data_IF_940622335724
#
_entry.id   IF_940622335724
#
_cell.length_a   1.000
_cell.length_b   1.000
_cell.length_c   1.000
_cell.angle_alpha   90.00
_cell.angle_beta   90.00
_cell.angle_gamma   90.00
#
_symmetry.space_group_name_H-M   'P 1'
#
loop_
_entity.id
_entity.type
_entity.pdbx_description
1 polymer ?
#
# COMPACT_ATOMS: atom_id res chain seq x y z
N UNK A 1 -10.87 -50.70 -13.91
CA UNK A 1 -10.79 -50.91 -12.16
C UNK A 1 -11.58 -49.66 -11.47
N UNK A 2 -12.80 -50.04 -11.12
CA UNK A 2 -13.70 -49.14 -10.05
C UNK A 2 -12.69 -48.63 -8.79
N UNK A 3 -12.57 -47.04 -8.91
CA UNK A 3 -11.42 -46.30 -7.89
C UNK A 3 -12.65 -46.97 -6.82
N UNK A 4 -12.36 -47.36 -5.90
CA UNK A 4 -13.26 -47.58 -4.29
C UNK A 4 -13.35 -46.20 -3.69
N UNK A 5 -14.12 -45.64 -3.24
CA UNK A 5 -14.18 -44.60 -2.23
C UNK A 5 -13.73 -44.35 -0.87
N UNK A 6 -12.76 -45.75 -0.71
CA UNK A 6 -12.29 -45.80 0.34
C UNK A 6 -10.74 -45.11 0.35
N UNK A 7 -9.96 -44.60 -0.69
CA UNK A 7 -8.87 -44.24 -0.85
C UNK A 7 -8.65 -43.02 -0.40
N UNK A 8 -9.18 -41.75 -0.06
CA UNK A 8 -9.22 -41.03 0.38
C UNK A 8 -8.87 -41.11 1.57
N UNK A 9 -9.98 -41.59 2.46
CA UNK A 9 -9.72 -41.80 3.78
C UNK A 9 -8.63 -42.71 4.25
N UNK A 10 -7.71 -43.54 3.32
CA UNK A 10 -6.35 -44.42 3.81
C UNK A 10 -5.74 -43.59 3.88
N UNK A 11 -5.78 -42.88 2.63
CA UNK A 11 -4.79 -41.85 2.22
C UNK A 11 -4.19 -40.80 3.31
N UNK A 12 -5.50 -40.22 4.07
CA UNK A 12 -5.83 -39.13 4.77
C UNK A 12 -5.07 -40.10 6.20
N UNK A 13 -5.76 -41.20 6.88
CA UNK A 13 -4.89 -41.96 7.73
C UNK A 13 -3.64 -41.88 7.57
N UNK A 14 -2.95 -42.35 6.66
CA UNK A 14 -1.86 -42.88 6.21
C UNK A 14 -0.93 -41.80 6.40
N UNK A 15 -0.87 -40.52 6.19
CA UNK A 15 -0.35 -39.20 6.23
C UNK A 15 -0.44 -38.63 7.30
N UNK A 16 -1.54 -38.80 8.34
CA UNK A 16 -1.74 -38.53 9.81
C UNK A 16 -0.62 -39.16 10.86
N UNK A 17 -0.30 -40.88 10.57
CA UNK A 17 0.29 -41.53 11.46
C UNK A 17 1.79 -41.65 10.92
N UNK A 18 2.10 -41.05 9.58
CA UNK A 18 3.63 -40.57 8.97
C UNK A 18 4.01 -39.42 10.08
N UNK A 19 3.43 -38.32 10.28
CA UNK A 19 3.40 -37.28 10.89
C UNK A 19 3.39 -37.82 12.20
N UNK A 20 2.64 -38.43 12.74
CA UNK A 20 3.05 -39.06 14.42
C UNK A 20 3.80 -39.79 14.90
N UNK A 21 4.46 -40.62 13.81
CA UNK A 21 5.58 -41.68 13.89
C UNK A 21 6.79 -40.84 14.39
N UNK A 22 7.24 -39.48 13.85
CA UNK A 22 8.35 -38.83 14.27
C UNK A 22 7.74 -37.31 13.88
N UNK A 23 7.43 -36.98 15.16
CA UNK A 23 6.85 -35.64 15.68
C UNK A 23 7.61 -34.34 15.73
N UNK A 24 8.99 -34.48 15.87
CA UNK A 24 9.88 -33.13 16.00
C UNK A 24 9.94 -32.95 14.73
N UNK A 25 10.45 -34.17 13.61
CA UNK A 25 10.62 -33.68 12.09
C UNK A 25 9.72 -32.84 11.35
N UNK A 26 8.56 -33.93 11.90
CA UNK A 26 7.29 -33.48 11.07
C UNK A 26 6.57 -31.80 11.04
N UNK A 27 6.72 -31.19 12.64
CA UNK A 27 6.61 -30.20 12.86
C UNK A 27 7.44 -29.46 12.21
N UNK A 28 9.04 -29.59 12.69
CA UNK A 28 10.01 -28.97 11.62
C UNK A 28 9.44 -28.61 10.67
N UNK A 29 9.23 -29.16 9.40
CA UNK A 29 8.92 -29.50 7.89
C UNK A 29 7.82 -28.64 8.17
N UNK A 30 6.70 -28.92 8.60
CA UNK A 30 5.26 -28.50 8.45
C UNK A 30 5.19 -26.61 8.98
N UNK A 31 6.25 -26.33 9.72
CA UNK A 31 6.80 -25.16 9.86
C UNK A 31 7.29 -24.50 9.10
N UNK A 32 7.97 -24.86 8.66
CA UNK A 32 8.73 -24.22 7.01
C UNK A 32 8.02 -23.70 6.32
N UNK A 33 6.72 -24.73 5.79
CA UNK A 33 5.94 -24.39 4.71
C UNK A 33 4.57 -23.57 5.49
N UNK A 34 4.58 -23.56 6.33
CA UNK A 34 3.14 -22.71 7.49
C UNK A 34 4.04 -21.19 7.27
N UNK A 35 5.31 -21.10 7.90
CA UNK A 35 6.33 -20.02 7.59
C UNK A 35 6.14 -18.70 6.73
N UNK A 36 6.30 -20.01 5.36
CA UNK A 36 6.36 -19.35 4.18
C UNK A 36 5.35 -18.91 3.75
N UNK A 37 4.17 -19.72 3.90
CA UNK A 37 2.31 -19.16 3.20
C UNK A 37 2.52 -17.81 3.76
N UNK A 38 2.54 -17.74 6.20
CA UNK A 38 2.54 -17.00 6.58
C UNK A 38 2.86 -15.87 5.81
N UNK A 39 4.18 -15.40 5.96
CA UNK A 39 4.71 -14.26 4.91
C UNK A 39 3.99 -14.21 3.76
N UNK A 40 4.05 -14.90 2.75
CA UNK A 40 3.63 -14.35 1.53
C UNK A 40 1.86 -14.20 1.79
N UNK A 41 1.36 -14.49 2.30
CA UNK A 41 -0.32 -14.03 2.81
C UNK A 41 -0.47 -12.77 3.31
N UNK A 42 0.67 -12.34 4.67
CA UNK A 42 0.53 -11.15 5.44
C UNK A 42 0.67 -9.81 4.83
N UNK A 43 1.66 -10.06 3.92
CA UNK A 43 2.29 -8.96 2.75
C UNK A 43 1.34 -8.73 2.09
N UNK A 44 1.11 -9.78 1.42
CA UNK A 44 0.25 -9.81 0.17
C UNK A 44 -1.55 -8.82 0.58
N UNK A 45 -1.57 -9.31 2.16
CA UNK A 45 -2.92 -8.56 2.38
C UNK A 45 -2.43 -7.20 3.01
N UNK A 46 -0.59 -6.58 3.54
CA UNK A 46 -0.90 -5.52 3.52
C UNK A 46 -0.64 -4.81 2.28
N UNK A 47 0.20 -5.72 1.47
CA UNK A 47 0.35 -4.68 0.35
C UNK A 47 -1.13 -3.85 -0.60
N UNK A 48 -1.86 -5.03 -0.33
CA UNK A 48 -3.39 -4.93 -1.17
C UNK A 48 -4.36 -3.72 -0.30
N UNK A 49 -4.15 -3.85 1.01
CA UNK A 49 -4.65 -3.20 1.90
C UNK A 49 -4.22 -1.40 1.62
N UNK A 50 -2.93 -1.50 1.65
CA UNK A 50 -2.42 -0.38 1.60
C UNK A 50 -2.45 0.26 -0.14
N UNK A 51 -2.56 -0.70 -1.32
CA UNK A 51 -2.96 -0.15 -2.38
C UNK A 51 -4.31 0.68 -2.61
N UNK A 52 -5.52 -0.13 -1.46
CA UNK A 52 -6.92 0.83 -1.42
C UNK A 52 -7.38 1.61 -1.11
N UNK A 53 -6.20 1.87 0.08
CA UNK A 53 -5.90 3.06 0.89
C UNK A 53 -5.82 4.46 0.07
N UNK A 54 -4.51 4.14 -0.75
CA UNK A 54 -3.94 4.99 -1.52
C UNK A 54 -4.96 5.13 -3.08
N UNK A 55 -5.84 4.76 -3.22
CA UNK A 55 -6.75 4.76 -4.35
C UNK A 55 -7.75 5.46 -4.11
N UNK A 56 -7.57 5.28 -2.85
CA UNK A 56 -9.64 5.94 -1.91
C UNK A 56 -8.93 7.19 -1.54
N UNK A 57 -7.78 7.47 -1.05
CA UNK A 57 -7.08 8.70 -1.21
C UNK A 57 -7.28 9.80 -2.38
N UNK A 58 -6.62 9.24 -3.13
CA UNK A 58 -6.68 9.77 -4.74
C UNK A 58 -8.33 10.17 -5.14
N UNK A 59 -8.81 9.29 -4.88
CA UNK A 59 -10.65 9.50 -4.81
C UNK A 59 -11.17 10.53 -4.11
N UNK A 60 -10.72 10.81 -3.00
CA UNK A 60 -11.59 11.89 -2.06
C UNK A 60 -10.92 13.02 -2.21
N UNK A 61 -9.47 13.26 -2.89
CA UNK A 61 -9.10 14.64 -3.22
C UNK A 61 -9.17 15.06 -5.03
N UNK A 62 -10.51 13.82 -5.42
CA UNK A 62 -11.11 14.65 -7.09
C UNK A 62 -9.84 13.53 -7.74
N UNK A 63 -10.56 12.63 -8.33
CA UNK A 63 -9.86 11.99 -9.20
C UNK A 63 -9.56 13.03 -10.95
N UNK A 64 -10.75 14.00 -11.33
CA UNK A 64 -10.23 15.02 -12.03
C UNK A 64 -9.40 15.96 -12.01
N UNK A 65 -8.53 15.97 -11.00
CA UNK A 65 -7.43 17.28 -10.50
C UNK A 65 -5.89 16.54 -11.14
N UNK A 66 -5.76 17.93 -12.06
CA UNK A 66 -4.17 17.19 -12.34
C UNK A 66 -3.21 18.50 -11.10
N UNK A 67 -2.22 17.94 -10.67
CA UNK A 67 -1.34 18.78 -10.00
C UNK A 67 -0.15 19.00 -10.68
N UNK A 68 0.06 20.53 -10.79
CA UNK A 68 1.50 21.00 -11.35
C UNK A 68 2.62 21.54 -10.46
N UNK A 69 3.32 21.23 -10.16
CA UNK A 69 4.92 21.34 -9.54
C UNK A 69 5.81 21.82 -10.55
N UNK A 70 6.76 22.74 -9.84
CA UNK A 70 7.95 23.18 -10.80
C UNK A 70 9.27 22.05 -9.96
N UNK A 71 9.01 21.38 -8.94
CA UNK A 71 10.01 20.39 -8.34
C UNK A 71 9.68 18.83 -9.21
N UNK A 72 9.77 18.27 -9.08
CA UNK A 72 9.45 17.06 -9.62
C UNK A 72 8.81 16.37 -8.12
N UNK A 73 7.35 15.82 -8.39
CA UNK A 73 6.71 15.36 -7.35
C UNK A 73 7.15 13.85 -6.68
N UNK A 74 7.91 13.32 -6.78
CA UNK A 74 8.72 11.53 -6.13
C UNK A 74 9.29 11.90 -5.30
N UNK A 75 9.42 10.63 -4.77
CA UNK A 75 10.14 10.67 -3.68
C UNK A 75 11.31 10.83 -3.31
N UNK A 76 12.02 11.21 -4.36
CA UNK A 76 13.58 11.30 -4.22
C UNK A 76 13.69 12.93 -4.13
N UNK A 77 14.89 13.32 -3.16
CA UNK A 77 15.11 14.31 -3.00
C UNK A 77 15.26 15.06 -4.39
N UNK A 78 14.92 16.32 -4.28
CA UNK A 78 15.07 16.90 -5.91
C UNK A 78 16.79 17.41 -6.04
N UNK A 79 17.11 16.91 -7.31
CA UNK A 79 18.38 16.87 -7.92
C UNK A 79 18.86 18.31 -7.85
N UNK A 80 20.16 18.86 -7.87
CA UNK A 80 20.59 20.17 -7.73
C UNK A 80 20.09 21.24 -9.04
N UNK A 81 19.94 20.53 -10.53
CA UNK A 81 19.31 21.16 -11.77
C UNK A 81 17.55 21.29 -11.34
N UNK A 82 17.06 20.27 -10.68
CA UNK A 82 15.88 20.58 -10.13
C UNK A 82 15.85 21.94 -9.38
N UNK A 83 16.13 22.36 -8.51
CA UNK A 83 16.38 22.96 -7.34
C UNK A 83 16.65 24.25 -7.67
N UNK A 84 17.01 24.28 -9.23
CA UNK A 84 17.22 25.54 -9.72
C UNK A 84 15.95 25.81 -10.89
N UNK A 85 15.17 24.99 -10.97
CA UNK A 85 14.30 25.26 -11.95
C UNK A 85 13.27 26.57 -11.32
N UNK A 86 12.42 27.22 -12.88
CA UNK A 86 11.67 28.19 -12.84
C UNK A 86 10.67 28.23 -11.93
N UNK A 87 10.34 28.71 -11.07
CA UNK A 87 8.92 28.56 -10.29
C UNK A 87 7.47 28.66 -11.15
N UNK A 88 6.62 27.88 -10.74
CA UNK A 88 5.27 28.09 -11.69
C UNK A 88 4.75 29.50 -11.47
N UNK A 89 4.03 30.49 -12.36
CA UNK A 89 3.72 31.55 -11.78
C UNK A 89 2.55 31.74 -12.03
N UNK A 90 1.30 33.34 -11.56
CA UNK A 90 0.61 33.54 -12.12
C UNK A 90 0.41 33.02 -13.44
N UNK A 91 1.24 33.88 -13.88
CA UNK A 91 0.74 33.97 -15.79
C UNK A 91 0.63 32.74 -16.10
N UNK A 92 1.15 31.78 -15.56
CA UNK A 92 1.31 30.59 -16.23
C UNK A 92 0.24 29.77 -15.74
N UNK A 93 -0.55 29.78 -14.77
CA UNK A 93 -1.62 29.40 -14.38
C UNK A 93 -3.60 30.41 -14.99
N UNK A 94 -2.86 31.56 -15.30
CA UNK A 94 -3.79 32.14 -16.31
C UNK A 94 -3.86 31.45 -17.86
N UNK A 95 -2.76 31.16 -17.99
CA UNK A 95 -2.58 30.79 -19.75
C UNK A 95 -2.86 29.36 -19.79
N UNK A 96 -2.83 28.31 -18.46
CA UNK A 96 -3.68 27.37 -18.79
C UNK A 96 -5.34 27.07 -18.75
N UNK A 97 -5.31 27.94 -17.85
CA UNK A 97 -7.15 28.44 -17.83
C UNK A 97 -7.55 29.20 -19.24
N UNK A 98 -6.58 29.99 -19.87
CA UNK A 98 -7.36 30.84 -20.77
C UNK A 98 -7.15 29.63 -22.46
N UNK A 99 -5.86 29.14 -22.52
CA UNK A 99 -5.35 28.40 -23.95
C UNK A 99 -5.89 27.07 -23.70
N UNK A 100 -6.37 26.27 -22.81
CA UNK A 100 -6.98 24.78 -22.85
C UNK A 100 -8.27 24.86 -22.62
N UNK A 101 -8.26 24.04 -23.53
CA UNK A 101 -10.24 23.47 -23.71
C UNK A 101 -10.58 22.20 -22.42
N UNK A 102 -9.91 21.60 -22.25
CA UNK A 102 -10.31 20.48 -21.38
C UNK A 102 -10.32 21.20 -19.41
N UNK A 103 -9.31 22.02 -19.41
CA UNK A 103 -9.53 22.56 -17.87
C UNK A 103 -10.57 23.07 -18.02
N UNK A 104 -11.41 22.88 -16.44
CA UNK A 104 -12.28 23.39 -16.15
C UNK A 104 -12.35 24.13 -15.01
N UNK A 105 -11.68 24.19 -13.99
CA UNK A 105 -11.21 25.35 -13.35
C UNK A 105 -9.63 24.98 -12.68
N UNK A 106 -9.37 26.00 -11.91
CA UNK A 106 -7.71 25.56 -11.45
C UNK A 106 -7.81 26.22 -9.96
N UNK A 107 -6.73 25.93 -9.22
CA UNK A 107 -6.36 26.97 -8.06
C UNK A 107 -5.28 26.89 -7.64
N UNK A 108 -4.30 28.06 -7.24
CA UNK A 108 -3.14 28.09 -6.84
C UNK A 108 -2.77 27.93 -5.25
N UNK A 109 -2.01 27.25 -5.09
CA UNK A 109 -1.12 26.80 -3.68
C UNK A 109 -0.30 27.26 -3.36
N UNK A 110 0.51 27.79 -2.35
CA UNK A 110 1.20 28.93 -1.83
C UNK A 110 1.92 27.78 -0.83
N UNK A 111 2.79 26.79 -1.15
CA UNK A 111 2.79 25.42 0.17
C UNK A 111 3.86 25.92 0.82
N UNK A 112 3.82 25.45 2.28
CA UNK A 112 4.58 25.51 3.41
C UNK A 112 4.95 26.87 3.97
N UNK A 113 4.13 27.43 4.18
CA UNK A 113 4.47 28.95 4.19
C UNK A 113 5.13 29.61 5.48
N UNK A 114 5.18 28.38 6.53
CA UNK A 114 5.47 28.80 7.83
C UNK A 114 7.11 28.16 7.88
N UNK A 115 7.50 27.89 7.45
CA UNK A 115 8.90 27.25 7.39
C UNK A 115 9.99 27.94 7.71
N UNK A 116 10.09 28.68 8.57
CA UNK A 116 10.81 29.73 8.56
C UNK A 116 12.16 29.77 9.15
N UNK A 117 12.62 28.26 9.81
CA UNK A 117 13.93 27.85 10.21
C UNK A 117 14.28 26.15 9.58
N UNK A 118 14.07 26.34 8.12
CA UNK A 118 14.27 24.87 7.92
C UNK A 118 13.19 23.42 9.19
N UNK A 119 12.44 24.35 9.54
CA UNK A 119 11.35 23.04 10.11
C UNK A 119 10.14 23.28 9.06
N UNK A 120 9.72 22.12 8.70
CA UNK A 120 8.34 21.83 8.27
C UNK A 120 7.17 22.67 8.77
N UNK A 121 7.14 22.36 9.69
CA UNK A 121 5.87 22.66 10.71
C UNK A 121 5.93 23.57 11.55
N UNK A 122 5.01 24.11 11.38
CA UNK A 122 4.42 25.78 12.09
C UNK A 122 3.66 25.66 13.64
N UNK A 123 3.72 26.25 14.23
CA UNK A 123 3.25 26.16 15.68
C UNK A 123 2.36 27.31 16.00
N UNK A 124 1.03 26.56 16.48
CA UNK A 124 -0.08 27.55 16.68
C UNK A 124 -0.30 27.31 18.16
N UNK A 125 -0.51 28.85 18.82
CA UNK A 125 -0.66 28.73 19.93
C UNK A 125 -1.87 29.29 20.34
N UNK A 126 -2.33 29.07 21.43
CA UNK A 126 -3.81 29.39 21.99
C UNK A 126 -3.75 28.97 23.32
N UNK A 127 -3.68 30.47 24.43
CA UNK A 127 -3.69 30.38 25.51
C UNK A 127 -2.96 29.32 26.32
N UNK A 128 -1.85 29.32 25.97
CA UNK A 128 -0.59 28.29 26.35
C UNK A 128 -0.53 26.74 26.14
N UNK A 129 -1.68 26.38 25.22
CA UNK A 129 -1.57 24.96 24.56
C UNK A 129 -0.94 25.31 22.88
N UNK A 130 -0.18 24.60 22.33
CA UNK A 130 0.54 24.74 21.59
C UNK A 130 0.30 23.33 20.74
N UNK A 131 0.34 23.65 19.45
CA UNK A 131 0.66 22.54 18.37
C UNK A 131 1.40 22.98 17.03
N UNK A 132 2.42 21.78 17.26
CA UNK A 132 4.20 22.03 16.34
C UNK A 132 4.05 21.24 15.32
N UNK A 133 2.96 21.16 14.53
CA UNK A 133 3.17 20.29 13.59
C UNK A 133 1.98 20.47 12.88
N UNK A 134 1.77 22.05 12.71
CA UNK A 134 0.56 22.15 11.61
C UNK A 134 1.32 22.80 10.12
N UNK A 135 0.90 22.47 8.86
CA UNK A 135 1.29 22.46 7.47
C UNK A 135 0.27 23.42 7.28
N UNK A 136 0.92 24.82 6.80
CA UNK A 136 0.29 25.93 6.21
C UNK A 136 0.52 26.72 5.39
N UNK A 137 -0.62 26.16 4.49
CA UNK A 137 -0.88 26.46 2.73
C UNK A 137 -1.79 27.57 2.44
N UNK A 138 -1.26 28.71 1.98
CA UNK A 138 -1.92 29.67 1.13
C UNK A 138 -2.72 29.12 -0.11
N UNK A 139 -4.18 29.19 -0.01
CA UNK A 139 -4.99 28.87 -0.97
C UNK A 139 -5.58 30.01 -1.38
N UNK A 140 -6.49 29.77 -2.65
CA UNK A 140 -8.10 30.12 -3.31
C UNK A 140 -8.51 29.94 -2.33
N UNK A 141 -9.87 30.98 -2.70
CA UNK A 141 -11.44 30.63 -2.24
C UNK A 141 -11.93 29.06 -2.91
N UNK A 142 -11.89 28.74 -4.12
CA UNK A 142 -12.22 27.55 -4.59
C UNK A 142 -11.31 26.46 -4.62
N UNK A 143 -10.33 26.44 -3.74
CA UNK A 143 -9.69 25.35 -3.05
C UNK A 143 -10.49 23.91 -2.72
N UNK A 144 -11.39 24.38 -2.08
CA UNK A 144 -12.15 24.09 -0.89
C UNK A 144 -13.18 22.86 -2.15
N UNK A 145 -13.67 23.16 -3.13
CA UNK A 145 -14.26 22.46 -4.16
C UNK A 145 -13.61 21.97 -5.02
N UNK A 146 -12.41 22.27 -5.38
CA UNK A 146 -11.92 21.40 -5.89
C UNK A 146 -10.93 20.35 -5.36
N UNK A 147 -10.74 20.66 -3.95
CA UNK A 147 -10.36 19.43 -3.20
C UNK A 147 -11.40 18.64 -2.28
N UNK A 148 -12.45 18.56 -2.60
CA UNK A 148 -13.85 17.34 -1.96
C UNK A 148 -13.36 18.20 -0.39
N UNK A 149 -13.07 19.45 -0.01
CA UNK A 149 -13.17 19.63 1.12
C UNK A 149 -14.42 20.01 1.57
N UNK A 150 -14.64 18.96 3.46
CA UNK A 150 -15.57 19.32 4.19
C UNK A 150 -15.27 19.76 5.42
N UNK A 151 -16.42 21.06 5.73
CA UNK A 151 -16.01 21.87 6.91
C UNK A 151 -17.11 21.10 7.91
N UNK A 152 -16.27 20.91 9.17
CA UNK A 152 -16.99 20.58 10.27
C UNK A 152 -17.66 21.77 11.13
N UNK A 153 -17.06 22.50 11.16
CA UNK A 153 -17.67 23.91 11.32
C UNK A 153 -17.08 25.23 10.57
N UNK A 154 -17.83 26.25 10.61
CA UNK A 154 -17.43 27.71 10.10
C UNK A 154 -17.75 27.94 9.12
N UNK A 155 -16.81 28.36 8.47
CA UNK A 155 -16.97 28.53 6.52
C UNK A 155 -15.54 28.74 6.04
N UNK A 156 -15.57 28.53 5.08
CA UNK A 156 -14.20 28.72 4.28
C UNK A 156 -13.57 30.28 3.74
N UNK A 157 -12.44 30.14 3.59
CA UNK A 157 -11.55 31.27 2.48
C UNK A 157 -12.87 31.82 2.02
N UNK A 158 -13.18 32.98 1.87
CA UNK A 158 -13.69 33.88 0.77
C UNK A 158 -12.61 34.56 -0.33
N UNK A 159 -13.66 35.01 -1.24
CA UNK A 159 -12.62 36.02 -2.35
C UNK A 159 -12.77 37.30 -1.68
N UNK A 160 -13.45 37.90 -0.81
CA UNK A 160 -13.19 38.85 1.00
C UNK A 160 -11.81 38.69 1.25
N UNK A 161 -11.84 37.75 2.19
CA UNK A 161 -10.59 37.68 2.78
C UNK A 161 -9.61 37.65 1.86
N UNK A 162 -9.00 36.66 0.86
CA UNK A 162 -8.41 36.71 -0.24
C UNK A 162 -8.26 38.18 -1.01
N UNK A 163 -8.69 38.91 -1.32
CA UNK A 163 -8.64 40.38 -1.58
C UNK A 163 -7.67 41.09 -0.67
N UNK A 164 -8.81 41.26 0.48
CA UNK A 164 -8.14 42.37 1.58
C UNK A 164 -7.02 41.56 2.72
N UNK A 165 -6.64 40.54 2.04
CA UNK A 165 -5.24 39.96 2.92
C UNK A 165 -5.85 40.27 4.00
N UNK A 166 -7.28 39.48 5.08
CA UNK A 166 -7.34 39.14 6.09
C UNK A 166 -6.47 38.09 6.57
N UNK A 167 -6.33 38.25 8.32
CA UNK A 167 -5.50 37.49 8.95
C UNK A 167 -6.20 36.11 9.65
N UNK A 168 -6.89 35.40 8.95
CA UNK A 168 -8.43 34.21 8.77
C UNK A 168 -7.19 32.55 8.51
N UNK A 169 -7.92 32.20 9.42
CA UNK A 169 -6.96 30.08 9.11
C UNK A 169 -8.23 29.81 9.07
N UNK A 170 -8.33 28.70 8.38
CA UNK A 170 -9.32 27.49 8.41
C UNK A 170 -8.15 26.35 8.92
N UNK A 171 -8.51 25.85 10.28
CA UNK A 171 -7.47 24.58 10.52
C UNK A 171 -8.12 23.00 10.42
N UNK A 172 -7.18 22.28 10.31
CA UNK A 172 -7.47 20.87 10.25
C UNK A 172 -7.86 20.27 11.85
N UNK A 173 -8.94 19.31 12.11
CA UNK A 173 -9.34 19.13 13.17
C UNK A 173 -8.31 18.57 14.28
N UNK A 174 -6.81 18.46 13.55
CA UNK A 174 -5.50 17.21 14.93
C UNK A 174 -5.74 18.74 15.27
N UNK A 175 -5.44 19.92 14.74
CA UNK A 175 -4.60 21.76 15.44
C UNK A 175 -6.10 21.26 16.80
N UNK A 176 -7.67 22.10 16.09
CA UNK A 176 -8.43 22.07 16.79
C UNK A 176 -8.36 21.13 17.80
N UNK A 177 -8.29 19.68 17.87
CA UNK A 177 -8.05 19.21 18.99
C UNK A 177 -7.14 19.14 19.93
N UNK A 178 -6.45 19.56 19.73
CA UNK A 178 -4.90 19.86 20.22
C UNK A 178 -5.15 21.45 20.87
N UNK A 179 -5.92 22.24 20.44
CA UNK A 179 -6.01 23.64 21.21
C UNK A 179 -7.03 23.65 21.57
N UNK A 180 -8.40 23.10 21.83
CA UNK A 180 -9.59 23.08 22.45
C UNK A 180 -10.35 21.41 22.52
N UNK A 181 -9.12 20.67 23.34
CA UNK A 181 -9.73 19.56 23.55
C UNK A 181 -11.47 19.24 24.00
N UNK A 182 -11.89 18.54 23.14
CA UNK A 182 -13.40 18.46 23.62
C UNK A 182 -14.93 19.56 23.52
N UNK A 183 -13.35 20.58 22.49
CA UNK A 183 -14.74 21.66 21.81
C UNK A 183 -14.29 22.54 20.75
N UNK A 184 -13.87 21.37 19.84
CA UNK A 184 -13.30 21.86 18.28
C UNK A 184 -13.99 22.68 17.69
N UNK A 185 -15.58 22.53 17.94
CA UNK A 185 -16.68 23.38 17.13
C UNK A 185 -16.03 24.74 17.76
N UNK A 186 -16.05 25.20 19.07
CA UNK A 186 -15.66 26.38 19.46
C UNK A 186 -14.24 27.58 19.21
N UNK A 187 -13.40 26.35 18.27
CA UNK A 187 -12.43 27.03 17.91
C UNK A 187 -12.56 28.31 16.82
N UNK A 188 -13.98 28.04 15.66
CA UNK A 188 -14.35 29.39 15.35
C UNK A 188 -14.75 30.78 15.59
N UNK A 189 -14.43 31.95 15.48
CA UNK A 189 -14.13 32.93 16.18
C UNK A 189 -12.59 32.61 17.15
N UNK A 190 -12.19 32.16 17.75
CA UNK A 190 -11.38 32.31 18.63
C UNK A 190 -9.81 32.90 17.92
N UNK A 191 -9.20 33.73 18.69
CA UNK A 191 -7.88 34.37 17.94
C UNK A 191 -6.78 33.62 18.30
N UNK A 192 -6.01 32.93 17.78
CA UNK A 192 -5.19 32.01 17.59
C UNK A 192 -3.32 32.95 17.41
N UNK A 193 -2.04 32.73 17.93
CA UNK A 193 -0.70 33.09 17.26
C UNK A 193 -0.33 32.20 16.74
N UNK A 194 -0.12 32.34 15.54
CA UNK A 194 0.95 31.92 14.71
C UNK A 194 2.20 32.29 14.40
N UNK A 195 2.99 32.09 14.53
CA UNK A 195 4.24 32.91 14.22
C UNK A 195 4.76 34.21 14.25
N UNK A 196 4.19 34.39 15.51
CA UNK A 196 4.44 36.25 16.44
C UNK A 196 3.31 36.34 15.68
N UNK A 197 2.65 36.78 14.46
CA UNK A 197 1.18 37.43 14.13
C UNK A 197 -0.07 36.42 14.75
N UNK A 198 -1.15 37.39 15.07
CA UNK A 198 -2.59 36.74 15.44
C UNK A 198 -3.22 36.62 13.93
N UNK A 199 -4.29 35.41 14.74
CA UNK A 199 -5.10 34.60 13.46
C UNK A 199 -6.39 35.05 14.02
N UNK A 200 -7.56 34.98 13.08
CA UNK A 200 -9.30 34.17 13.79
C UNK A 200 -9.15 33.11 12.96
N UNK A 201 -9.53 32.45 13.66
CA UNK A 201 -10.13 31.19 13.37
C UNK A 201 -11.60 31.03 12.34
N UNK A 202 -11.70 30.59 11.19
CA UNK A 202 -13.08 31.24 10.71
C UNK A 202 -13.63 29.53 10.10
N UNK A 203 -12.55 28.84 10.27
CA UNK A 203 -13.38 26.98 9.67
C UNK A 203 -12.72 26.29 10.53
N UNK A 204 -13.04 25.32 10.76
CA UNK A 204 -12.40 23.50 11.24
C UNK A 204 -12.89 22.72 10.25
N UNK A 205 -11.84 21.77 9.29
CA UNK A 205 -11.85 21.02 8.20
C UNK A 205 -12.65 19.65 9.02
N UNK A 206 -13.71 19.07 8.67
CA UNK A 206 -14.02 17.68 9.05
C UNK A 206 -12.80 16.57 9.09
N UNK A 207 -12.86 15.76 10.03
CA UNK A 207 -11.58 14.61 10.03
C UNK A 207 -11.47 13.37 8.64
N UNK A 208 -10.85 13.87 7.79
CA UNK A 208 -10.32 12.61 6.87
C UNK A 208 -10.25 11.35 7.24
N UNK A 209 -10.42 10.25 6.52
CA UNK A 209 -10.16 9.34 6.73
C UNK A 209 -8.24 8.86 6.62
N UNK A 210 -8.20 7.82 7.79
CA UNK A 210 -7.02 8.06 8.07
C UNK A 210 -6.09 7.69 7.12
N UNK A 211 -4.61 7.86 6.90
CA UNK A 211 -3.77 7.73 5.95
C UNK A 211 -2.91 6.04 6.28
N UNK A 212 -2.87 5.57 5.22
CA UNK A 212 -2.62 4.35 5.61
C UNK A 212 -1.55 3.96 6.38
N UNK A 213 -0.06 5.45 7.12
CA UNK A 213 0.76 4.96 8.05
C UNK A 213 0.26 6.08 9.28
N UNK A 214 -0.91 6.05 9.54
CA UNK A 214 -1.35 7.31 10.90
C UNK A 214 -2.17 8.40 10.26
N UNK A 215 -1.64 9.56 10.64
CA UNK A 215 -2.71 10.77 10.57
C UNK A 215 -3.33 11.18 9.45
N UNK A 216 -4.27 11.55 8.65
CA UNK A 216 -4.17 12.18 7.48
C UNK A 216 -3.12 13.38 7.75
N UNK A 217 -2.62 13.66 6.48
CA UNK A 217 -2.03 15.21 6.76
C UNK A 217 -2.65 16.39 6.42
N UNK A 218 -3.72 16.48 5.98
CA UNK A 218 -5.01 17.49 5.84
C UNK A 218 -5.57 17.64 6.98
N UNK A 219 -5.37 16.69 8.15
CA UNK A 219 -6.19 17.10 9.44
C UNK A 219 -5.27 17.54 10.05
N UNK A 220 -3.80 17.78 9.87
CA UNK A 220 -2.99 18.61 10.37
C UNK A 220 -2.45 20.10 9.85
N UNK A 221 -3.47 20.29 8.51
CA UNK A 221 -3.65 21.44 7.30
C UNK A 221 -3.94 22.80 8.33
N UNK A 222 -3.12 23.60 7.71
CA UNK A 222 -3.79 25.11 8.22
C UNK A 222 -3.32 25.92 7.31
N UNK A 223 -5.02 26.63 6.71
CA UNK A 223 -5.19 27.09 5.65
C UNK A 223 -5.25 28.64 5.49
N UNK A 224 -4.73 29.32 4.80
CA UNK A 224 -4.82 30.95 4.67
C UNK A 224 -5.66 31.41 3.60
N UNK A 225 -5.69 32.07 3.53
CA UNK A 225 -5.84 33.15 1.73
C UNK A 225 -4.47 33.37 1.17
N UNK A 226 -4.69 32.66 -0.06
CA UNK A 226 -3.38 32.77 -1.09
C UNK A 226 -2.67 34.21 -0.59
N UNK A 227 -3.03 35.43 -1.22
CA UNK A 227 -2.70 37.10 -1.22
C UNK A 227 -1.98 37.26 0.42
N UNK A 228 -2.62 36.57 1.40
CA UNK A 228 -2.01 36.97 2.72
C UNK A 228 -0.83 35.93 3.11
N UNK A 229 -0.86 34.80 2.15
CA UNK A 229 0.44 33.78 2.31
C UNK A 229 1.39 34.66 1.78
N UNK A 230 1.01 35.00 0.08
CA UNK A 230 1.82 35.65 -0.29
C UNK A 230 2.35 37.02 0.09
N UNK A 231 2.08 37.71 0.78
CA UNK A 231 2.22 38.71 1.93
C UNK A 231 3.27 38.60 3.12
N UNK A 232 2.90 37.46 3.86
CA UNK A 232 3.92 36.97 5.01
C UNK A 232 4.76 35.92 4.68
N UNK A 233 5.29 35.77 3.44
CA UNK A 233 6.00 35.06 2.86
C UNK A 233 6.53 35.31 1.45
N UNK A 234 7.34 36.64 1.02
CA UNK A 234 7.39 37.25 -0.45
C UNK A 234 8.67 36.53 -1.36
N UNK A 235 9.57 35.81 -0.46
CA UNK A 235 10.62 35.24 -0.77
C UNK A 235 10.23 33.90 -1.39
N UNK A 236 9.21 32.88 -1.01
CA UNK A 236 8.96 31.89 -1.49
C UNK A 236 8.26 31.90 -2.76
N UNK A 237 8.73 31.17 -3.56
CA UNK A 237 8.31 31.63 -5.15
C UNK A 237 7.32 30.40 -5.50
N UNK A 238 7.96 29.52 -4.58
CA UNK A 238 7.31 27.91 -4.64
C UNK A 238 5.36 27.96 -4.80
N UNK A 239 5.07 27.23 -5.78
CA UNK A 239 3.99 27.69 -6.29
C UNK A 239 3.12 26.22 -6.90
N UNK A 240 2.04 25.65 -6.27
CA UNK A 240 1.63 24.22 -7.40
C UNK A 240 0.16 24.79 -7.74
N UNK A 241 -0.04 24.22 -8.77
CA UNK A 241 -1.27 24.62 -9.25
C UNK A 241 -2.30 23.62 -9.75
N UNK A 242 -3.58 23.63 -8.78
CA UNK A 242 -4.10 22.52 -9.22
C UNK A 242 -5.23 22.57 -10.34
N UNK A 243 -5.36 21.81 -10.85
CA UNK A 243 -6.28 22.02 -12.74
C UNK A 243 -7.27 20.80 -12.30
N UNK A 244 -8.21 21.20 -12.40
CA UNK A 244 -9.65 20.21 -12.73
C UNK A 244 -10.15 20.48 -14.28
N UNK A 245 -9.67 19.20 -14.93
CA UNK A 245 -10.33 18.78 -15.67
C UNK A 245 -11.49 18.09 -16.00
N UNK A 246 -12.53 18.79 -17.16
CA UNK A 246 -13.40 17.40 -17.71
C UNK A 246 -13.67 16.47 -16.98
N UNK A 247 -14.48 15.26 -16.88
CA UNK A 247 -14.54 14.63 -16.42
C UNK A 247 -14.51 13.59 -18.27
N UNK A 248 -13.41 12.23 -17.68
CA UNK A 248 -12.74 11.51 -19.03
C UNK A 248 -11.72 12.31 -19.56
N UNK A 249 -11.65 13.38 -19.82
CA UNK A 249 -10.45 14.08 -20.33
C UNK A 249 -8.89 14.59 -19.58
N UNK A 250 -8.35 13.31 -18.80
CA UNK A 250 -7.23 14.04 -17.60
C UNK A 250 -6.28 13.74 -18.40
N UNK A 251 -6.47 12.66 -19.50
CA UNK A 251 -5.02 12.26 -20.70
C UNK A 251 -5.00 13.71 -21.68
N UNK A 252 -6.15 14.03 -21.83
CA UNK A 252 -6.20 14.95 -22.95
C UNK A 252 -5.61 16.52 -22.42
N UNK A 253 -6.43 16.78 -20.39
CA UNK A 253 -5.71 17.88 -20.08
C UNK A 253 -4.52 17.90 -19.88
N UNK A 254 -3.88 16.89 -19.35
CA UNK A 254 -2.33 16.43 -18.91
C UNK A 254 -1.72 16.99 -20.43
N UNK A 255 -2.08 16.79 -21.70
CA UNK A 255 -1.14 16.84 -22.92
C UNK A 255 -1.11 18.27 -22.61
N UNK A 256 -2.54 18.88 -22.89
CA UNK A 256 -2.78 20.21 -23.12
C UNK A 256 -1.69 21.10 -22.23
N UNK A 257 -1.74 21.10 -20.47
CA UNK A 257 -1.20 21.30 -19.75
C UNK A 257 0.27 21.62 -20.17
N UNK A 258 0.97 20.40 -20.39
CA UNK A 258 2.43 20.10 -21.00
C UNK A 258 2.41 20.99 -22.02
N UNK A 259 2.04 21.02 -23.04
CA UNK A 259 1.81 21.64 -24.51
C UNK A 259 2.22 23.08 -24.40
N UNK A 260 1.06 23.52 -23.40
CA UNK A 260 0.74 24.87 -23.21
C UNK A 260 2.67 25.28 -22.16
N UNK A 261 2.82 25.26 -21.19
CA UNK A 261 3.68 25.01 -20.29
C UNK A 261 5.26 25.04 -21.18
N UNK A 262 5.57 24.00 -21.79
CA UNK A 262 6.56 23.73 -22.83
C UNK A 262 6.83 24.99 -23.10
N UNK A 263 5.38 25.47 -24.50
CA UNK A 263 5.76 26.38 -25.31
C UNK A 263 6.10 27.80 -24.17
N UNK A 264 5.60 28.02 -23.13
CA UNK A 264 5.47 29.59 -22.15
C UNK A 264 6.98 29.58 -21.64
N UNK A 265 7.64 28.51 -21.68
CA UNK A 265 8.86 28.04 -20.85
C UNK A 265 9.58 28.11 -21.85
N UNK A 266 9.76 28.14 -22.88
CA UNK A 266 10.71 28.62 -24.23
C UNK A 266 11.25 26.70 -24.41
N UNK A 267 11.00 25.70 -23.98
CA UNK A 267 11.59 24.51 -24.28
C UNK A 267 11.56 23.86 -25.37
N UNK A 268 12.58 23.54 -26.06
CA UNK A 268 13.00 22.81 -27.42
C UNK A 268 11.89 21.21 -27.33
N UNK A 269 11.57 20.95 -28.56
CA UNK A 269 11.09 19.79 -28.67
C UNK A 269 12.28 19.12 -28.28
N UNK A 270 12.14 17.47 -27.19
CA UNK A 270 13.05 16.45 -26.77
C UNK A 270 14.02 17.53 -25.62
N UNK A 271 14.27 18.50 -25.66
CA UNK A 271 14.33 19.06 -23.67
C UNK A 271 13.53 18.50 -22.62
N UNK A 272 14.03 18.64 -21.76
CA UNK A 272 13.22 17.71 -20.44
C UNK A 272 12.24 18.59 -20.03
N UNK A 273 10.88 18.48 -19.18
CA UNK A 273 10.45 19.33 -18.67
C UNK A 273 11.30 20.00 -17.20
N UNK A 274 11.03 21.38 -17.56
CA UNK A 274 11.64 21.77 -16.16
C UNK A 274 10.53 22.42 -15.13
N UNK A 275 9.20 21.27 -15.54
CA UNK A 275 8.07 21.49 -14.57
C UNK A 275 7.96 19.81 -14.12
N UNK A 276 6.91 19.38 -13.60
CA UNK A 276 6.18 18.18 -12.92
C UNK A 276 4.64 18.22 -13.17
N UNK A 277 4.09 17.54 -13.72
CA UNK A 277 2.57 16.64 -14.07
C UNK A 277 2.24 15.58 -13.10
N UNK A 278 1.18 15.85 -12.55
CA UNK A 278 1.01 14.63 -11.70
C UNK A 278 -0.18 14.16 -11.86
N UNK A 279 -0.84 13.13 -12.06
CA UNK A 279 -2.58 12.72 -12.29
C UNK A 279 -2.57 12.07 -11.05
N UNK A 280 -4.18 11.24 -10.77
CA UNK A 280 -4.42 10.33 -9.75
C UNK A 280 -3.86 9.40 -10.31
N UNK A 281 -3.87 9.17 -11.73
CA UNK A 281 -3.33 7.93 -12.09
C UNK A 281 -1.59 7.55 -11.91
N UNK A 282 -0.86 8.38 -12.32
CA UNK A 282 0.49 8.65 -11.97
C UNK A 282 0.66 8.01 -10.39
N UNK A 283 0.12 9.15 -9.43
CA UNK A 283 0.53 8.93 -8.11
C UNK A 283 0.08 7.56 -7.82
N UNK A 284 -0.63 6.73 -8.13
CA UNK A 284 -0.93 5.31 -7.87
C UNK A 284 -0.05 4.67 -8.82
N UNK A 285 0.41 4.73 -9.60
CA UNK A 285 1.83 4.03 -10.28
C UNK A 285 3.01 4.22 -10.11
N UNK A 286 3.41 5.19 -9.14
CA UNK A 286 4.25 5.76 -8.13
C UNK A 286 4.53 4.41 -7.01
N UNK A 287 3.17 4.35 -6.88
CA UNK A 287 2.66 3.72 -5.36
C UNK A 287 2.91 2.04 -6.05
N UNK A 288 2.57 1.53 -6.61
CA UNK A 288 2.18 0.47 -7.47
C UNK A 288 3.65 -0.02 -7.59
N UNK A 289 4.85 0.95 -7.92
CA UNK A 289 6.09 0.46 -8.08
C UNK A 289 7.13 0.44 -6.71
N UNK A 290 6.17 1.32 -5.78
CA UNK A 290 6.92 0.53 -4.28
C UNK A 290 6.46 -0.51 -4.20
N UNK A 291 5.55 -0.94 -4.20
CA UNK A 291 4.87 -2.23 -3.43
C UNK A 291 5.14 -2.91 -4.58
N UNK A 292 5.44 -3.19 -5.47
CA UNK A 292 5.61 -3.90 -6.23
C UNK A 292 7.41 -4.88 -6.11
N UNK A 293 8.14 -3.82 -5.65
CA UNK A 293 9.86 -4.48 -5.20
C UNK A 293 9.48 -4.64 -3.69
N UNK A 294 8.55 -4.74 -3.15
CA UNK A 294 8.30 -4.36 -2.14
C UNK A 294 7.74 -6.19 -2.14
N UNK A 295 6.98 -6.43 -2.72
CA UNK A 295 5.88 -7.64 -3.03
C UNK A 295 7.19 -8.50 -3.72
N UNK A 296 7.88 -8.48 -4.70
CA UNK A 296 9.09 -9.00 -4.80
C UNK A 296 10.14 -9.68 -3.86
N UNK A 297 10.27 -9.02 -2.80
CA UNK A 297 11.23 -9.16 -1.75
C UNK A 297 10.31 -10.42 -0.95
N UNK A 298 9.05 -9.71 -0.60
CA UNK A 298 8.63 -10.91 0.07
C UNK A 298 8.21 -12.32 -0.71
N UNK A 299 8.00 -12.00 -1.75
CA UNK A 299 7.75 -13.85 -2.54
C UNK A 299 9.59 -14.09 -2.33
N UNK A 300 10.44 -13.55 -2.61
CA UNK A 300 11.78 -14.25 -2.33
C UNK A 300 12.10 -15.18 -0.71
N UNK A 301 11.30 -14.13 -0.53
CA UNK A 301 11.63 -15.00 1.39
C UNK A 301 10.63 -16.00 1.13
N UNK A 302 9.37 -15.33 1.36
CA UNK A 302 8.29 -17.27 0.82
C UNK A 302 8.99 -18.29 0.49
N UNK A 303 9.55 -17.74 -0.63
CA UNK A 303 10.18 -18.93 -1.70
C UNK A 303 11.32 -19.71 -0.57
N UNK A 304 12.01 -18.80 -0.04
CA UNK A 304 13.33 -19.91 1.04
C UNK A 304 12.58 -20.67 1.83
N UNK A 305 11.57 -19.77 2.70
CA UNK A 305 10.52 -20.92 3.78
C UNK A 305 10.22 -21.77 2.98
N UNK A 306 9.62 -22.18 1.81
CA UNK A 306 8.52 -22.74 1.17
C UNK A 306 9.88 -23.96 0.78
N UNK A 307 11.08 -23.63 0.29
CA UNK A 307 12.42 -24.29 -0.20
C UNK A 307 12.75 -25.34 1.11
N UNK A 308 12.75 -24.97 2.28
CA UNK A 308 13.38 -25.67 3.25
C UNK A 308 11.99 -26.52 3.89
N UNK A 309 11.05 -25.97 3.70
CA UNK A 309 9.68 -26.60 3.98
C UNK A 309 9.87 -28.24 3.10
N UNK A 310 9.76 -27.84 1.67
CA UNK A 310 9.69 -28.97 0.90
C UNK A 310 10.96 -29.99 0.66
N UNK A 311 12.35 -29.56 1.32
CA UNK A 311 13.28 -30.07 1.04
C UNK A 311 12.67 -31.04 2.96
N UNK A 312 12.19 -30.34 3.87
CA UNK A 312 11.53 -31.27 5.00
C UNK A 312 11.01 -32.37 4.35
N UNK A 313 9.89 -31.93 3.71
CA UNK A 313 9.07 -32.91 2.70
C UNK A 313 9.35 -34.43 2.42
N UNK A 314 10.31 -33.97 1.78
CA UNK A 314 11.12 -34.95 1.05
C UNK A 314 11.87 -35.91 1.91
N UNK A 315 12.58 -35.22 2.80
CA UNK A 315 12.87 -36.08 3.67
C UNK A 315 12.47 -37.38 4.73
N UNK A 316 11.29 -36.45 5.04
CA UNK A 316 9.91 -37.28 5.74
C UNK A 316 9.99 -38.62 4.49
N UNK A 317 10.04 -38.25 3.64
CA UNK A 317 8.99 -39.14 2.44
C UNK A 317 9.92 -40.72 2.41
N UNK A 318 11.29 -39.90 2.02
CA UNK A 318 12.66 -40.90 1.92
C UNK A 318 12.26 -42.04 2.87
N UNK A 319 12.52 -41.20 4.25
CA UNK A 319 12.33 -42.19 5.52
C UNK A 319 11.08 -42.96 5.81
N UNK A 320 10.05 -42.11 5.49
CA UNK A 320 9.06 -43.00 5.28
C UNK A 320 8.69 -44.71 4.24
N UNK A 321 9.67 -43.79 3.07
CA UNK A 321 9.70 -45.31 1.92
C UNK A 321 10.89 -46.65 2.78
N UNK A 322 11.68 -45.80 3.64
CA UNK A 322 12.34 -46.99 3.85
C UNK A 322 11.75 -47.58 5.30
N UNK A 323 11.31 -46.91 5.61
CA UNK A 323 10.18 -47.96 7.00
C UNK A 323 9.27 -48.80 6.14
N UNK A 324 8.84 -48.15 5.21
CA UNK A 324 7.64 -49.16 4.45
C UNK A 324 8.05 -50.33 3.30
N UNK A 325 9.55 -49.93 3.30
CA UNK A 325 9.85 -51.09 1.92
C UNK A 325 9.17 -52.76 1.91
N UNK A 326 9.08 -53.10 2.96
CA UNK A 326 8.51 -54.63 3.01
C UNK A 326 7.00 -54.36 2.50
N UNK A 327 6.48 -53.48 3.15
CA UNK A 327 4.91 -53.38 2.49
C UNK A 327 4.77 -52.43 1.11
N UNK A 328 5.78 -52.21 0.11
CA UNK A 328 5.75 -51.60 -0.56
C UNK A 328 5.97 -52.98 -2.04
N UNK A 329 6.66 -54.09 -1.13
CA UNK A 329 7.38 -55.14 -1.79
C UNK A 329 6.49 -56.16 -1.84
N UNK A 330 5.55 -56.48 -0.86
CA UNK A 330 4.15 -56.73 -0.70
C UNK A 330 2.88 -56.50 -1.63
N UNK A 331 3.20 -54.66 -1.87
CA UNK A 331 1.72 -54.34 -3.17
C UNK A 331 2.33 -54.77 -4.15
N UNK A 332 3.36 -54.36 -4.53
CA UNK A 332 3.97 -54.94 -5.78
C UNK A 332 3.78 -56.06 -6.03
N UNK A 333 4.45 -57.19 -5.34
CA UNK A 333 4.39 -58.66 -5.65
C UNK A 333 2.68 -58.98 -5.73
N UNK A 334 1.93 -58.21 -5.36
CA UNK A 334 0.34 -58.42 -5.43
C UNK A 334 0.07 -57.76 -6.83
N UNK A 335 1.18 -56.98 -7.84
CA UNK A 335 0.50 -56.52 -9.05
C UNK A 335 0.47 -55.52 -8.77
N UNK A 336 0.65 -54.48 -7.71
CA UNK A 336 0.67 -52.98 -7.93
C UNK A 336 1.48 -52.55 -8.85
N UNK A 337 1.54 -51.82 -10.07
CA UNK A 337 2.06 -51.02 -10.68
C UNK A 337 3.03 -49.90 -10.67
N UNK A 338 4.16 -49.39 -11.25
CA UNK A 338 5.09 -47.82 -11.04
C UNK A 338 4.35 -47.21 -10.28
N UNK A 339 3.15 -46.63 -11.65
CA UNK A 339 2.29 -45.63 -11.70
C UNK A 339 1.67 -45.67 -10.39
N UNK A 340 0.91 -46.85 -9.88
CA UNK A 340 0.63 -46.70 -8.17
C UNK A 340 1.01 -46.52 -7.73
N UNK A 341 2.07 -46.54 -7.24
CA UNK A 341 3.08 -46.44 -5.94
C UNK A 341 3.47 -44.92 -5.86
N UNK A 342 3.85 -44.34 -7.25
CA UNK A 342 4.22 -43.16 -7.50
C UNK A 342 3.04 -42.61 -7.03
N UNK A 343 1.80 -42.67 -7.14
CA UNK A 343 0.73 -41.53 -7.41
C UNK A 343 0.39 -41.82 -5.56
N UNK A 344 0.69 -42.83 -5.05
CA UNK A 344 0.17 -43.15 -3.79
C UNK A 344 0.99 -42.22 -2.95
N UNK A 345 2.53 -42.09 -3.01
CA UNK A 345 3.08 -41.31 -2.35
C UNK A 345 3.00 -39.65 -2.22
N UNK A 346 3.30 -39.28 -3.72
CA UNK A 346 2.58 -37.75 -4.01
C UNK A 346 1.17 -37.42 -3.84
N UNK A 347 0.59 -38.33 -3.25
CA UNK A 347 -0.86 -38.03 -2.67
C UNK A 347 -0.64 -37.75 -1.26
N UNK A 348 0.57 -38.78 -0.59
CA UNK A 348 0.86 -37.97 0.76
C UNK A 348 1.21 -36.84 0.94
N UNK A 349 2.30 -36.80 0.24
CA UNK A 349 3.30 -35.30 0.52
C UNK A 349 2.17 -34.28 -0.22
N UNK A 350 1.43 -34.49 -0.49
CA UNK A 350 0.53 -32.90 -1.37
C UNK A 350 -0.36 -33.18 -0.16
N UNK A 351 -0.96 -33.85 0.60
CA UNK A 351 -2.02 -33.87 1.79
C UNK A 351 -0.76 -33.27 2.84
N UNK A 352 -0.07 -33.82 2.74
CA UNK A 352 0.27 -33.07 4.14
C UNK A 352 0.96 -31.93 3.97
N UNK A 353 1.72 -31.06 2.86
CA UNK A 353 1.76 -30.17 2.51
C UNK A 353 0.43 -28.91 1.98
N UNK A 354 -0.74 -29.79 1.72
CA UNK A 354 -1.71 -28.93 2.10
C UNK A 354 -2.21 -28.63 3.40
N UNK A 355 -2.05 -29.71 4.38
CA UNK A 355 -2.65 -29.25 5.40
C UNK A 355 -1.43 -28.17 6.12
N UNK A 356 0.12 -28.29 6.20
CA UNK A 356 0.56 -26.91 6.18
C UNK A 356 0.49 -25.72 5.57
N UNK A 357 -0.38 -25.56 4.75
CA UNK A 357 -1.03 -24.46 3.61
C UNK A 357 -1.88 -23.98 4.55
N UNK A 358 -2.99 -25.21 4.75
CA UNK A 358 -4.37 -24.42 5.40
C UNK A 358 -4.06 -24.11 6.60
N UNK A 359 -3.18 -24.67 7.45
CA UNK A 359 -2.59 -24.12 9.15
C UNK A 359 -1.92 -22.44 8.92
N UNK A 360 -1.35 -22.54 7.99
CA UNK A 360 -0.72 -21.08 7.44
C UNK A 360 -1.56 -20.34 6.87
N UNK A 361 -2.43 -20.62 6.38
CA UNK A 361 -3.67 -19.23 5.58
C UNK A 361 -4.46 -19.27 7.00
N UNK A 362 -4.90 -19.85 8.03
CA UNK A 362 -5.66 -19.49 8.91
C UNK A 362 -4.60 -18.90 9.90
N UNK A 363 -3.61 -18.89 10.41
CA UNK A 363 -2.56 -18.66 10.98
C UNK A 363 -2.68 -16.93 10.32
N UNK A 364 -2.75 -16.77 8.52
CA UNK A 364 -2.11 -15.74 8.39
C UNK A 364 -3.47 -14.50 8.75
N UNK A 365 -5.01 -14.98 8.39
CA UNK A 365 -5.69 -14.56 8.43
C UNK A 365 -6.01 -13.80 9.72
N UNK A 366 -5.56 -14.84 10.73
CA UNK A 366 -5.52 -14.53 12.36
C UNK A 366 -4.84 -13.47 12.61
N UNK A 367 -3.32 -13.81 12.06
CA UNK A 367 -2.54 -12.91 12.33
C UNK A 367 -2.63 -10.66 11.52
N UNK A 368 -3.26 -11.29 10.11
CA UNK A 368 -3.43 -9.93 9.67
C UNK A 368 -5.13 -8.92 10.49
N UNK A 369 -5.66 -10.08 10.57
CA UNK A 369 -7.07 -9.61 11.75
C UNK A 369 -6.73 -9.22 12.91
N UNK A 370 -5.46 -9.51 13.44
CA UNK A 370 -4.83 -9.18 14.82
C UNK A 370 -4.53 -7.43 14.45
N UNK A 371 -3.33 -7.48 13.30
CA UNK A 371 -3.20 -6.13 13.13
C UNK A 371 -3.92 -5.03 13.03
N UNK A 372 -4.44 -5.46 11.89
CA UNK A 372 -5.60 -4.31 12.07
C UNK A 372 -6.77 -4.11 13.10
N UNK A 373 -6.42 -4.86 14.26
CA UNK A 373 -7.00 -4.32 15.62
C UNK A 373 -6.20 -3.63 16.62
N UNK A 374 -4.85 -4.34 16.35
CA UNK A 374 -3.67 -3.33 16.99
C UNK A 374 -3.54 -2.15 16.70
N UNK A 375 -3.43 -2.00 14.79
CA UNK A 375 -3.06 -0.46 14.61
C UNK A 375 -4.29 -0.42 13.23
N UNK A 376 -4.93 0.08 13.90
CA UNK A 376 -6.51 0.68 12.43
C UNK A 376 -5.95 1.26 11.45
N UNK A 377 -5.17 2.18 11.74
CA UNK A 377 -4.83 2.73 10.28
C UNK A 377 -3.81 1.25 9.15
N UNK A 378 -3.71 0.65 9.59
CA UNK A 378 -3.12 -0.53 8.52
C UNK A 378 -3.82 -1.36 8.23
N UNK A 379 -4.44 -1.00 6.65
CA UNK A 379 -5.16 -2.10 6.14
C UNK A 379 -4.74 -3.12 5.99
N UNK A 380 -5.33 -4.33 6.81
CA UNK A 380 -4.62 -5.75 6.58
C UNK A 380 -5.89 -6.85 5.82
N UNK A 381 -6.48 -6.51 4.57
CA UNK A 381 -7.03 -7.31 3.77
C UNK A 381 -6.87 -8.54 3.57
N UNK A 382 -6.83 -9.59 3.88
CA UNK A 382 -6.42 -10.93 3.26
C UNK A 382 -6.89 -11.02 1.83
N UNK A 383 -6.85 -10.63 0.86
CA UNK A 383 -7.64 -10.73 -1.05
C UNK A 383 -7.88 -12.57 -0.76
N UNK A 384 -8.97 -12.88 -1.54
CA UNK A 384 -9.08 -13.78 -2.31
C UNK A 384 -8.01 -14.63 -3.10
N UNK A 385 -7.58 -14.06 -3.94
CA UNK A 385 -6.24 -14.34 -4.99
C UNK A 385 -5.27 -15.21 -4.20
N UNK A 386 -5.04 -14.23 -2.41
CA UNK A 386 -3.44 -14.51 -1.82
C UNK A 386 -4.00 -16.47 -1.32
N UNK A 387 -5.26 -16.32 -0.69
CA UNK A 387 -5.76 -17.67 -0.49
C UNK A 387 -5.42 -18.89 -1.36
N UNK A 388 -5.99 -18.82 -2.59
CA UNK A 388 -5.73 -19.27 -4.07
C UNK A 388 -4.34 -19.85 -4.22
N UNK A 389 -3.68 -18.79 -4.39
CA UNK A 389 -2.40 -19.17 -4.51
C UNK A 389 -1.65 -19.62 -3.08
N UNK A 390 -1.90 -19.39 -2.38
CA UNK A 390 -1.66 -20.02 -1.36
C UNK A 390 -2.08 -21.55 -1.14
N UNK A 391 -2.63 -22.16 -1.46
CA UNK A 391 -3.34 -23.18 -1.28
C UNK A 391 -2.26 -24.19 -2.66
N UNK A 392 -2.58 -22.95 -4.01
CA UNK A 392 -1.76 -24.25 -4.45
C UNK A 392 -0.13 -24.49 -4.76
N UNK A 393 -0.07 -23.04 -3.90
CA UNK A 393 1.58 -23.04 -3.85
C UNK A 393 1.97 -24.45 -2.96
N UNK A 394 0.89 -24.55 -1.88
CA UNK A 394 1.42 -26.02 -0.88
C UNK A 394 1.02 -27.07 -1.48
N UNK A 395 0.57 -27.14 -2.31
CA UNK A 395 -0.01 -28.49 -3.28
C UNK A 395 1.27 -28.61 -4.29
N UNK A 396 1.84 -27.70 -5.01
CA UNK A 396 2.70 -27.55 -5.75
C UNK A 396 4.32 -28.10 -5.10
N UNK A 397 4.46 -27.53 -3.76
CA UNK A 397 5.33 -28.06 -3.16
C UNK A 397 5.70 -29.23 -2.67
N UNK A 398 4.48 -29.95 -2.35
CA UNK A 398 4.26 -31.33 -1.99
C UNK A 398 4.56 -32.15 -3.23
N UNK A 399 4.31 -31.46 -4.72
CA UNK A 399 4.31 -32.49 -5.95
C UNK A 399 5.74 -32.32 -6.00
N UNK A 400 6.20 -31.13 -6.26
CA UNK A 400 8.15 -31.12 -6.81
C UNK A 400 8.54 -31.79 -5.76
N UNK A 401 8.39 -31.65 -4.14
CA UNK A 401 9.66 -32.69 -3.70
C UNK A 401 9.25 -34.15 -3.53
N UNK A 402 7.94 -34.29 -3.53
CA UNK A 402 7.41 -35.41 -3.19
C UNK A 402 7.90 -36.69 -4.71
N UNK A 403 7.98 -35.86 -5.70
CA UNK A 403 8.47 -36.64 -7.00
C UNK A 403 9.64 -37.61 -7.16
N UNK A 404 10.25 -37.16 -5.90
CA UNK A 404 11.99 -38.05 -6.05
C UNK A 404 11.77 -39.05 -4.78
N UNK A 405 11.19 -39.17 -3.86
CA UNK A 405 11.12 -40.25 -3.24
C UNK A 405 10.02 -40.96 -3.42
N UNK A 406 8.83 -40.80 -3.90
CA UNK A 406 8.00 -41.69 -4.84
C UNK A 406 8.10 -42.61 -6.01
N UNK A 407 9.48 -41.53 -6.68
CA UNK A 407 10.22 -42.36 -7.74
C UNK A 407 10.92 -43.72 -7.33
N UNK A 408 12.05 -43.13 -6.02
CA UNK A 408 12.32 -44.30 -5.48
C UNK A 408 11.52 -45.70 -4.69
N UNK A 409 10.77 -44.98 -4.11
CA UNK A 409 9.82 -46.32 -3.54
C UNK A 409 9.23 -47.07 -5.13
N UNK A 410 8.91 -46.63 -5.93
CA UNK A 410 8.25 -47.40 -7.19
C UNK A 410 9.43 -48.23 -7.86
N UNK A 411 10.89 -47.88 -7.75
CA UNK A 411 12.01 -48.00 -8.46
C UNK A 411 11.99 -49.74 -7.37
N UNK A 412 12.19 -49.62 -6.49
CA UNK A 412 12.40 -51.03 -5.35
C UNK A 412 12.03 -52.87 -5.78
N UNK A 413 12.97 -53.23 -5.85
CA UNK A 413 12.64 -54.89 -6.29
C UNK A 413 11.84 -55.34 -5.15
N UNK A 414 10.95 -56.04 -5.40
CA UNK A 414 9.68 -56.93 -4.64
C UNK A 414 10.67 -57.94 -3.97
N UNK A 415 11.73 -58.53 -3.99
CA UNK A 415 12.01 -59.79 -3.87
C UNK A 415 13.12 -59.14 -2.80
N UNK A 416 13.95 -57.92 -2.87
CA UNK A 416 14.17 -57.31 -2.11
C UNK A 416 14.05 -56.66 -1.19
N UNK A 417 13.07 -56.27 -1.34
CA UNK A 417 11.94 -55.80 -0.30
C UNK A 417 11.43 -56.64 1.04
N UNK A 418 11.22 -58.00 0.34
CA UNK A 418 10.37 -58.82 1.72
C UNK A 418 11.82 -59.88 1.80
N UNK A 419 12.78 -59.19 1.65
CA UNK A 419 14.23 -60.46 2.17
C UNK A 419 15.28 -58.84 3.28
N UNK A 420 14.36 -57.98 3.52
CA UNK A 420 14.69 -56.42 4.09
C UNK A 420 14.42 -56.96 5.75
N UNK A 421 15.35 -57.59 6.32
CA UNK A 421 14.80 -57.31 8.21
C UNK A 421 14.62 -56.20 8.67
#
# INVERSE_FOLDING_TARGET
MRFSTSLPREVLRMAMDSVLSHKFRSVLTILGIVVGIITAIVVASLLTGMRNSIVSIVEDYGSNNIHVYHLSSGFDEPSRDERNRRPLTDADAAALFAQSSSVNDLTKIAPNIGSFNGSFNDNLVYEGKNYRWALTDGVEPNYAQLSNLVLRAGRFITESDNIQRRNVLVIGVNCAEALFPDHEDEAVGKVVRMNGTTWEIIGVIEKRKAAFLGENPEDRKVLMPYRTARKAAPERKEERIIVQVKPGELALGAGDIESILRKRRGLKVGEPNDFDIETAEDMIAQFDGIIGGVGIAAIAISCLGLLVGGIGVMNIMLVSVTERTKEIGIRKALGATRSAIVLQFLLEAMTLTFFGGVIGIVLAIGISTLVMLLVPSLPAQVPLWAIVTGIATSIGVGLIFGVLPARKAAKLDPIECLRYE
#
